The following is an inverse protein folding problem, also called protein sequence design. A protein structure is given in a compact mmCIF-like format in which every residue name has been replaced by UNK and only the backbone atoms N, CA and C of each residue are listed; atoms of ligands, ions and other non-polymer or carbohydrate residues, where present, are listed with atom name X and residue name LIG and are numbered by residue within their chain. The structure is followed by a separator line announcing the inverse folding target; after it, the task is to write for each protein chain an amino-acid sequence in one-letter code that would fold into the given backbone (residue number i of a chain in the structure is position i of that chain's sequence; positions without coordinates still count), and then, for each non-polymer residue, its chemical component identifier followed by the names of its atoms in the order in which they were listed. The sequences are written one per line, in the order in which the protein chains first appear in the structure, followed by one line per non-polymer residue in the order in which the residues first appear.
data_IF_126106116648
#
_entry.id   IF_126106116648
#
_cell.length_a   1.000
_cell.length_b   1.000
_cell.length_c   1.000
_cell.angle_alpha   90.00
_cell.angle_beta   90.00
_cell.angle_gamma   90.00
#
_symmetry.space_group_name_H-M   'P 1'
#
loop_
_entity.id
_entity.type
_entity.pdbx_description
1 polymer ?
#
# COMPACT_ATOMS: atom_id res chain seq x y z
N UNK A 1 18.50 -1.06 -15.32
CA UNK A 1 18.90 -2.61 -15.17
C UNK A 1 19.90 -2.93 -14.72
N UNK A 2 21.18 -2.41 -15.50
CA UNK A 2 22.40 -2.76 -14.52
C UNK A 2 22.49 -2.76 -13.00
N UNK A 3 21.87 -2.29 -12.41
CA UNK A 3 22.36 -1.65 -10.67
C UNK A 3 21.18 -2.58 -10.23
N UNK A 4 20.55 -3.14 -10.45
CA UNK A 4 19.48 -4.60 -9.69
C UNK A 4 20.33 -5.56 -9.34
N UNK A 5 21.26 -6.15 -10.49
CA UNK A 5 21.91 -7.35 -10.12
C UNK A 5 22.73 -7.32 -9.01
N UNK A 6 23.10 -6.15 -8.19
CA UNK A 6 24.17 -6.64 -7.25
C UNK A 6 23.41 -5.98 -6.15
N UNK A 7 22.56 -5.71 -5.67
CA UNK A 7 21.84 -4.86 -4.37
C UNK A 7 21.16 -5.95 -3.88
N UNK A 8 19.91 -6.48 -4.68
CA UNK A 8 18.64 -6.61 -3.87
C UNK A 8 19.00 -8.30 -4.09
N UNK A 9 19.28 -9.24 -4.82
CA UNK A 9 19.52 -10.14 -4.53
C UNK A 9 21.02 -10.95 -3.53
N UNK A 10 22.09 -10.26 -3.59
CA UNK A 10 23.21 -10.37 -2.81
C UNK A 10 22.75 -9.88 -1.35
N UNK A 11 21.87 -9.27 -0.85
CA UNK A 11 21.43 -8.76 0.13
C UNK A 11 20.45 -9.52 0.79
N UNK A 12 19.45 -10.49 -0.20
CA UNK A 12 18.54 -11.57 0.10
C UNK A 12 19.54 -12.91 0.50
N UNK A 13 20.40 -13.09 -0.30
CA UNK A 13 21.59 -14.39 -0.11
C UNK A 13 22.03 -14.18 1.07
N UNK A 14 22.88 -13.02 1.51
CA UNK A 14 23.36 -12.58 2.82
C UNK A 14 22.33 -12.95 3.97
N UNK A 15 21.18 -12.60 4.01
CA UNK A 15 20.11 -12.51 5.01
C UNK A 15 19.77 -14.12 5.01
N UNK A 16 19.50 -15.11 4.01
CA UNK A 16 19.36 -16.34 3.77
C UNK A 16 20.17 -17.17 4.62
N UNK A 17 21.54 -16.98 4.36
CA UNK A 17 23.22 -17.28 4.98
C UNK A 17 23.29 -16.79 6.28
N UNK A 18 22.30 -16.23 7.17
CA UNK A 18 22.40 -15.91 8.41
C UNK A 18 21.44 -16.50 9.35
N UNK A 19 20.44 -17.44 8.23
CA UNK A 19 19.01 -18.38 8.87
C UNK A 19 19.18 -19.35 8.59
N UNK A 20 20.24 -20.37 9.14
CA UNK A 20 20.29 -21.87 9.00
C UNK A 20 19.21 -22.58 8.53
N UNK A 21 18.09 -22.43 9.54
CA UNK A 21 16.70 -22.99 9.06
C UNK A 21 15.80 -22.18 8.13
N UNK A 22 15.81 -21.40 7.71
CA UNK A 22 15.29 -20.80 6.28
C UNK A 22 14.90 -21.47 5.86
N UNK A 23 15.29 -22.39 4.78
CA UNK A 23 14.14 -23.30 4.11
C UNK A 23 13.30 -24.46 4.91
N UNK A 24 13.59 -24.49 6.31
CA UNK A 24 12.59 -25.36 6.98
C UNK A 24 11.34 -24.21 7.06
N UNK A 25 12.04 -23.04 7.56
CA UNK A 25 10.58 -22.17 8.14
C UNK A 25 10.05 -21.44 6.73
N UNK A 26 10.56 -21.76 5.57
CA UNK A 26 9.99 -21.68 4.41
C UNK A 26 8.92 -22.82 3.76
N UNK A 27 9.30 -24.05 4.41
CA UNK A 27 8.16 -25.33 3.90
C UNK A 27 7.79 -24.83 5.35
N UNK A 28 7.47 -24.78 6.66
CA UNK A 28 6.22 -24.30 7.73
C UNK A 28 5.38 -23.52 7.16
N UNK A 29 6.09 -22.11 6.55
CA UNK A 29 5.01 -21.00 6.08
C UNK A 29 4.42 -21.69 4.79
N UNK A 30 4.79 -22.58 4.24
CA UNK A 30 3.61 -22.88 2.74
C UNK A 30 2.88 -23.75 3.31
N UNK A 31 3.31 -24.36 4.03
CA UNK A 31 2.50 -25.69 4.96
C UNK A 31 0.87 -25.64 5.83
N UNK A 32 1.80 -24.28 6.65
CA UNK A 32 0.90 -23.57 7.10
C UNK A 32 -0.67 -22.69 6.48
N UNK A 33 0.15 -22.31 4.99
CA UNK A 33 -0.76 -21.31 4.13
C UNK A 33 -1.64 -22.18 3.33
N UNK A 34 -1.19 -23.20 2.90
CA UNK A 34 -1.96 -24.77 2.68
C UNK A 34 -3.19 -24.41 3.28
N UNK A 35 -2.80 -25.23 4.76
CA UNK A 35 -3.63 -25.61 5.72
C UNK A 35 -5.14 -24.38 5.75
N UNK A 36 -4.31 -23.50 5.86
CA UNK A 36 -5.30 -22.21 5.91
C UNK A 36 -6.19 -21.84 4.92
N UNK A 37 -5.77 -21.84 3.64
CA UNK A 37 -6.46 -22.03 2.33
C UNK A 37 -8.00 -23.30 2.03
N UNK A 38 -6.88 -24.11 2.81
CA UNK A 38 -7.96 -25.40 3.07
C UNK A 38 -9.39 -25.54 3.87
N UNK A 39 -9.10 -24.39 5.15
CA UNK A 39 -9.96 -24.19 5.91
C UNK A 39 -10.42 -22.72 5.96
N UNK A 40 -10.32 -22.38 4.76
CA UNK A 40 -10.45 -20.84 4.48
C UNK A 40 -11.67 -20.09 5.25
N UNK A 41 -12.76 -20.87 5.01
CA UNK A 41 -14.52 -20.91 5.34
C UNK A 41 -14.37 -20.58 7.23
N UNK A 42 -13.28 -22.01 7.98
CA UNK A 42 -13.31 -21.26 9.59
C UNK A 42 -12.39 -20.42 9.61
N UNK A 43 -11.46 -19.99 9.08
CA UNK A 43 -9.90 -18.86 9.65
C UNK A 43 -11.05 -17.85 9.06
N UNK A 44 -11.89 -17.12 8.07
CA UNK A 44 -12.65 -16.39 8.23
C UNK A 44 -13.68 -15.70 8.87
N UNK A 45 -14.58 -16.81 9.41
CA UNK A 45 -15.88 -16.95 9.56
C UNK A 45 -15.29 -16.32 12.04
N UNK A 46 -14.36 -16.93 11.90
CA UNK A 46 -13.38 -16.47 13.12
C UNK A 46 -12.90 -15.24 13.28
N UNK A 47 -12.13 -14.83 12.40
CA UNK A 47 -11.60 -13.59 12.17
C UNK A 47 -13.10 -12.48 12.27
N UNK A 48 -13.88 -12.90 11.44
CA UNK A 48 -14.95 -11.96 11.57
C UNK A 48 -15.95 -12.02 12.78
N UNK A 49 -15.95 -13.01 13.59
CA UNK A 49 -16.31 -12.62 14.82
C UNK A 49 -15.36 -12.09 15.73
N UNK A 50 -14.28 -12.17 15.72
CA UNK A 50 -12.91 -11.39 16.70
C UNK A 50 -13.44 -9.60 16.51
N UNK A 51 -13.50 -9.57 14.81
CA UNK A 51 -13.66 -7.92 14.45
C UNK A 51 -14.98 -7.66 14.94
N UNK A 52 -16.13 -8.10 14.81
CA UNK A 52 -17.26 -7.60 15.53
C UNK A 52 -17.41 -7.62 17.12
N UNK A 53 -16.48 -8.71 17.51
CA UNK A 53 -16.38 -8.14 18.97
C UNK A 53 -15.32 -7.32 19.88
N UNK A 54 -14.53 -6.86 18.82
CA UNK A 54 -13.46 -5.61 18.83
C UNK A 54 -14.04 -4.19 18.66
N UNK A 55 -15.85 -4.48 18.07
CA UNK A 55 -16.37 -3.49 17.64
C UNK A 55 -16.19 -2.72 16.00
N UNK A 56 -15.37 -3.60 15.22
CA UNK A 56 -15.41 -3.55 14.02
C UNK A 56 -16.51 -3.96 13.18
N UNK A 57 -16.42 -3.83 11.93
CA UNK A 57 -16.84 -4.28 10.60
C UNK A 57 -16.36 -4.65 9.93
N UNK A 58 -17.38 -5.92 9.51
CA UNK A 58 -17.14 -6.95 8.39
C UNK A 58 -17.77 -6.88 7.34
N UNK A 59 -17.06 -6.67 6.13
CA UNK A 59 -17.92 -6.28 4.70
C UNK A 59 -17.59 -7.38 3.67
N UNK A 60 -18.67 -8.60 3.16
CA UNK A 60 -18.23 -8.84 2.50
C UNK A 60 -18.23 -9.16 0.86
N UNK A 61 -17.23 -8.87 0.49
CA UNK A 61 -17.75 -8.76 -1.61
C UNK A 61 -17.30 -10.11 -2.31
N UNK A 62 -18.14 -10.19 -2.96
CA UNK A 62 -18.31 -11.27 -3.95
C UNK A 62 -17.57 -10.66 -5.15
N UNK A 63 -17.28 -9.86 -5.56
CA UNK A 63 -16.62 -8.89 -6.71
C UNK A 63 -15.55 -7.62 -6.23
N UNK A 64 -14.85 -7.26 -7.67
CA UNK A 64 -14.51 -6.45 -7.70
C UNK A 64 -15.53 -4.63 -7.80
N UNK A 65 -16.93 -5.20 -7.78
CA UNK A 65 -17.98 -3.99 -8.16
C UNK A 65 -18.41 -3.90 -6.86
N UNK A 66 -18.65 -4.98 -6.40
CA UNK A 66 -19.41 -4.59 -4.40
C UNK A 66 -18.36 -4.46 -3.48
N UNK A 67 -16.90 -4.86 -4.06
CA UNK A 67 -16.08 -4.11 -2.96
C UNK A 67 -15.66 -2.59 -3.17
N UNK A 68 -16.05 -2.00 -4.12
CA UNK A 68 -15.64 -0.68 -4.63
C UNK A 68 -16.63 0.05 -3.97
N UNK A 69 -18.09 -0.49 -4.09
CA UNK A 69 -19.17 0.18 -3.32
C UNK A 69 -19.21 -0.18 -2.03
N UNK A 70 -18.87 -0.87 -1.43
CA UNK A 70 -18.64 -1.13 -0.51
C UNK A 70 -17.91 0.19 0.35
N UNK A 71 -16.41 0.05 0.10
CA UNK A 71 -15.80 1.49 0.55
C UNK A 71 -16.00 2.47 0.16
N UNK A 72 -16.79 3.09 -1.45
CA UNK A 72 -17.36 4.26 -1.76
C UNK A 72 -18.37 4.42 -0.29
N UNK A 73 -19.46 3.71 0.15
CA UNK A 73 -20.72 4.07 1.50
C UNK A 73 -19.76 3.99 2.47
N UNK A 74 -18.71 3.33 2.62
CA UNK A 74 -17.67 3.57 4.13
C UNK A 74 -17.35 5.42 3.81
N UNK A 75 -16.87 5.79 3.13
CA UNK A 75 -16.08 7.10 2.64
C UNK A 75 -17.50 7.78 2.57
N UNK A 76 -18.55 7.62 2.39
CA UNK A 76 -20.07 8.66 2.16
C UNK A 76 -20.35 8.79 3.69
N UNK A 77 -19.78 7.73 4.28
CA UNK A 77 -20.86 7.51 5.77
C UNK A 77 -20.61 8.56 6.47
N UNK A 78 -19.18 9.03 6.53
CA UNK A 78 -18.24 9.86 7.07
C UNK A 78 -17.71 11.35 6.35
N UNK A 79 -18.94 11.32 5.00
CA UNK A 79 -18.39 12.10 4.47
C UNK A 79 -17.01 12.69 3.68
N UNK A 80 -16.07 11.75 3.69
CA UNK A 80 -15.25 12.29 3.03
C UNK A 80 -14.75 12.54 1.68
N UNK A 81 -14.16 13.73 1.45
CA UNK A 81 -13.58 13.99 0.35
C UNK A 81 -12.01 13.80 -0.24
N UNK A 82 -11.14 13.26 0.79
CA UNK A 82 -10.13 12.74 0.68
C UNK A 82 -9.78 11.80 1.50
N UNK A 83 -8.94 10.28 1.18
CA UNK A 83 -8.98 9.37 1.71
C UNK A 83 -7.30 9.30 1.44
N UNK A 84 -6.44 8.80 2.29
CA UNK A 84 -4.87 8.13 2.39
C UNK A 84 -5.23 6.71 2.18
N UNK A 85 -4.20 6.12 1.47
CA UNK A 85 -4.43 4.95 0.76
C UNK A 85 -2.62 4.22 0.68
N UNK A 86 -2.50 3.47 1.86
CA UNK A 86 -1.31 2.39 1.25
C UNK A 86 -1.65 1.39 -0.19
N UNK A 87 -0.17 0.78 -0.01
CA UNK A 87 -0.26 -0.15 -1.21
C UNK A 87 -1.16 -0.94 -1.24
N UNK A 88 -1.91 -1.76 -1.69
CA UNK A 88 -2.34 -3.08 -1.89
C UNK A 88 -2.82 -3.35 -3.02
N UNK A 89 -2.39 -4.40 -3.38
CA UNK A 89 -2.55 -5.05 -5.14
C UNK A 89 -3.88 -5.03 -5.16
N UNK A 90 -4.54 -5.34 -4.47
CA UNK A 90 -6.22 -6.05 -4.48
C UNK A 90 -6.84 -4.40 -5.14
N UNK A 91 -6.14 -3.31 -3.84
CA UNK A 91 -7.30 -2.16 -4.73
C UNK A 91 -6.74 -1.40 -6.25
N UNK A 92 -5.57 -1.97 -6.47
CA UNK A 92 -4.99 -1.72 -7.88
C UNK A 92 -5.98 -2.10 -8.71
N UNK A 93 -6.05 -4.02 -8.48
CA UNK A 93 -6.54 -4.79 -9.36
C UNK A 93 -8.33 -4.64 -9.34
N UNK A 94 -8.58 -4.07 -8.58
CA UNK A 94 -10.24 -3.85 -8.80
C UNK A 94 -10.37 -2.11 -8.87
N UNK A 95 -8.88 -1.36 -9.51
CA UNK A 95 -9.70 -0.15 -9.97
C UNK A 95 -10.23 1.17 -9.02
N UNK A 96 -9.28 0.82 -7.70
CA UNK A 96 -10.35 1.29 -6.56
C UNK A 96 -10.57 3.13 -6.97
N UNK A 97 -9.07 2.97 -7.46
CA UNK A 97 -8.58 5.06 -7.13
C UNK A 97 -9.47 5.80 -8.40
N UNK A 98 -9.46 5.03 -9.32
CA UNK A 98 -10.60 5.82 -10.54
C UNK A 98 -11.70 5.19 -10.29
N UNK A 99 -12.36 4.71 -9.12
CA UNK A 99 -13.55 4.67 -8.82
C UNK A 99 -14.05 5.74 -8.03
N UNK A 100 -13.27 5.51 -6.92
CA UNK A 100 -13.15 6.82 -5.65
C UNK A 100 -13.14 8.23 -6.48
N UNK A 101 -12.06 8.40 -7.40
CA UNK A 101 -12.20 9.54 -8.23
C UNK A 101 -13.33 10.44 -9.01
N UNK A 102 -13.97 9.55 -9.49
CA UNK A 102 -14.89 9.26 -10.52
C UNK A 102 -16.18 9.59 -9.66
N UNK A 103 -16.07 9.02 -8.15
CA UNK A 103 -17.27 9.52 -7.47
C UNK A 103 -16.72 10.86 -6.33
N UNK A 104 -16.42 11.87 -6.91
CA UNK A 104 -16.01 13.24 -6.14
C UNK A 104 -14.84 12.54 -5.16
N UNK A 105 -14.19 11.74 -4.55
CA UNK A 105 -13.58 11.52 -3.11
C UNK A 105 -11.72 11.39 -4.17
N UNK A 106 -11.04 11.96 -3.76
CA UNK A 106 -9.48 12.19 -3.66
C UNK A 106 -8.65 10.69 -3.17
N UNK A 107 -8.49 9.90 -3.75
CA UNK A 107 -7.62 8.45 -3.26
C UNK A 107 -6.07 9.40 -2.97
N UNK A 108 -5.09 9.17 -2.23
CA UNK A 108 -3.86 9.83 -2.25
C UNK A 108 -2.93 8.49 -1.89
N UNK A 109 -1.79 8.10 -2.39
CA UNK A 109 -0.97 7.16 -2.21
C UNK A 109 0.14 7.47 -1.36
N UNK A 110 0.25 6.66 -0.15
CA UNK A 110 1.45 6.75 0.57
C UNK A 110 2.33 6.13 0.86
N UNK A 111 2.58 4.82 -0.38
CA UNK A 111 3.64 4.72 -0.96
C UNK A 111 4.46 5.44 -1.69
N UNK A 112 5.75 5.69 -2.14
CA UNK A 112 6.33 6.70 -2.34
C UNK A 112 6.04 6.31 -4.07
N UNK A 113 6.69 5.23 -4.02
CA UNK A 113 6.44 4.79 -5.72
C UNK A 113 5.34 4.43 -6.11
N UNK A 114 4.07 4.18 -5.51
CA UNK A 114 2.41 4.40 -6.23
C UNK A 114 2.07 5.93 -6.07
N UNK A 115 2.45 6.29 -5.13
CA UNK A 115 2.46 8.12 -5.12
C UNK A 115 3.32 8.73 -6.71
N UNK A 116 4.02 8.58 -7.18
CA UNK A 116 5.34 8.74 -7.79
C UNK A 116 4.03 8.50 -9.48
N UNK A 117 3.92 7.37 -8.85
CA UNK A 117 3.01 6.23 -10.60
C UNK A 117 1.49 7.19 -10.42
N UNK A 118 0.87 6.98 -9.60
CA UNK A 118 -0.46 8.51 -9.25
C UNK A 118 -0.15 9.84 -9.90
N UNK A 119 1.21 10.75 -9.32
CA UNK A 119 1.08 11.90 -9.86
C UNK A 119 1.49 11.76 -11.65
N UNK A 120 1.74 10.58 -12.23
CA UNK A 120 2.05 10.89 -13.51
C UNK A 120 0.67 9.48 -14.46
N UNK A 121 0.21 9.67 -13.99
CA UNK A 121 -1.21 8.88 -14.39
C UNK A 121 -0.20 7.55 -15.07
N UNK A 122 0.21 6.85 -14.83
CA UNK A 122 0.99 5.95 -15.19
C UNK A 122 0.42 4.42 -14.33
N UNK A 123 0.67 3.40 -15.32
CA UNK A 123 0.55 2.05 -14.52
C UNK A 123 1.67 1.34 -13.99
N UNK A 124 1.95 0.91 -12.64
CA UNK A 124 3.22 0.53 -11.92
C UNK A 124 4.01 -0.62 -13.00
N UNK A 125 5.40 -0.49 -13.40
CA UNK A 125 5.96 -1.00 -13.91
C UNK A 125 6.48 -2.81 -13.24
N UNK A 126 6.28 -2.49 -11.95
CA UNK A 126 6.91 -3.46 -11.06
C UNK A 126 5.86 -3.53 -9.98
N UNK A 127 5.63 -4.84 -9.31
CA UNK A 127 4.49 -5.35 -8.27
C UNK A 127 5.57 -4.44 -6.89
N UNK A 128 6.54 -4.97 -6.77
CA UNK A 128 7.39 -4.43 -5.22
C UNK A 128 8.03 -3.22 -5.56
N UNK A 129 8.11 -2.57 -6.96
CA UNK A 129 8.91 -1.35 -6.99
C UNK A 129 8.48 -0.74 -8.39
N UNK A 130 6.87 -0.16 -7.94
CA UNK A 130 6.12 0.80 -8.89
C UNK A 130 6.78 1.62 -10.29
N UNK A 131 7.68 2.46 -9.48
CA UNK A 131 8.21 3.45 -10.10
C UNK A 131 9.70 3.42 -10.61
N UNK A 132 10.24 1.54 -10.65
CA UNK A 132 11.65 1.55 -11.06
C UNK A 132 12.27 1.74 -12.48
N UNK A 133 11.03 1.62 -13.00
CA UNK A 133 11.74 2.08 -14.81
C UNK A 133 12.18 3.62 -14.92
N UNK A 134 11.76 4.73 -13.75
CA UNK A 134 11.50 6.03 -13.27
C UNK A 134 12.87 6.42 -13.30
N UNK A 135 13.56 7.37 -14.03
CA UNK A 135 15.04 7.72 -13.69
C UNK A 135 14.64 9.11 -12.31
N UNK A 136 15.57 9.79 -11.96
CA UNK A 136 15.61 10.59 -10.85
C UNK A 136 15.39 12.05 -11.66
N UNK A 137 15.64 12.54 -13.10
CA UNK A 137 15.29 13.46 -13.44
C UNK A 137 13.62 13.56 -13.44
N UNK A 138 12.89 12.51 -14.11
CA UNK A 138 11.74 12.17 -13.88
C UNK A 138 11.12 12.55 -13.24
N UNK A 139 11.47 11.72 -11.83
CA UNK A 139 10.58 12.11 -10.39
C UNK A 139 10.65 13.44 -10.57
N UNK A 140 12.09 14.29 -10.27
CA UNK A 140 11.68 15.67 -10.68
C UNK A 140 11.16 16.66 -11.36
N UNK A 141 10.70 16.07 -12.50
CA UNK A 141 9.76 16.93 -13.05
C UNK A 141 8.50 16.53 -12.51
N UNK A 142 8.05 15.32 -12.04
CA UNK A 142 6.50 14.67 -11.54
C UNK A 142 6.18 15.77 -10.54
N UNK A 143 7.58 15.83 -9.61
CA UNK A 143 7.38 16.54 -8.56
C UNK A 143 7.15 18.57 -8.82
N UNK A 144 7.55 18.80 -9.33
CA UNK A 144 8.03 20.14 -9.75
C UNK A 144 6.41 20.22 -10.58
N UNK A 145 5.71 19.63 -11.12
CA UNK A 145 4.45 19.78 -11.85
C UNK A 145 3.28 19.59 -10.49
N UNK A 146 3.78 19.10 -9.60
CA UNK A 146 2.43 18.41 -8.35
C UNK A 146 2.30 19.11 -7.13
N UNK A 147 3.81 19.59 -7.12
CA UNK A 147 4.32 20.37 -5.47
C UNK A 147 3.99 21.19 -5.41
N UNK A 148 3.87 22.47 -6.56
CA UNK A 148 3.48 24.19 -6.35
C UNK A 148 2.49 24.62 -5.10
N UNK A 149 1.15 23.26 -5.42
CA UNK A 149 0.22 23.90 -4.16
C UNK A 149 0.45 23.47 -2.72
N UNK A 150 1.70 22.36 -2.41
CA UNK A 150 2.13 22.96 -1.29
C UNK A 150 3.42 23.60 -0.68
N UNK A 151 3.84 24.63 -1.72
CA UNK A 151 4.71 25.55 -1.31
C UNK A 151 6.65 25.06 -2.16
N UNK A 152 6.19 23.84 -3.22
CA UNK A 152 7.61 23.44 -4.15
C UNK A 152 7.63 23.93 -5.05
N UNK A 153 7.83 25.31 -5.35
CA UNK A 153 7.86 26.00 -6.88
C UNK A 153 9.61 25.80 -7.67
N UNK A 154 10.22 25.51 -6.99
CA UNK A 154 11.74 25.43 -7.59
C UNK A 154 12.21 23.84 -7.93
N UNK A 155 12.92 23.52 -8.92
CA UNK A 155 12.54 22.00 -9.31
C UNK A 155 14.08 21.48 -8.52
N UNK A 156 14.38 20.52 -7.90
CA UNK A 156 15.20 19.79 -7.25
C UNK A 156 15.21 18.17 -7.63
N UNK A 157 16.77 18.75 -8.23
CA UNK A 157 17.25 16.87 -8.43
C UNK A 157 18.24 16.29 -7.34
N UNK A 158 18.31 16.59 -5.85
CA UNK A 158 18.92 15.94 -5.22
C UNK A 158 18.30 14.68 -4.57
N UNK A 159 18.89 13.89 -4.48
CA UNK A 159 17.94 12.74 -4.12
C UNK A 159 17.10 12.79 -1.76
N UNK A 160 17.62 13.36 -1.72
CA UNK A 160 17.70 13.83 -0.35
C UNK A 160 16.60 14.57 -0.16
N UNK A 161 16.82 15.65 -1.11
CA UNK A 161 15.69 16.75 -1.02
C UNK A 161 14.42 16.37 -1.37
N UNK A 162 14.60 15.62 -2.81
CA UNK A 162 13.09 15.13 -3.34
C UNK A 162 12.53 14.04 -2.72
N UNK A 163 13.44 13.38 -1.09
CA UNK A 163 12.20 12.06 -0.27
C UNK A 163 12.22 12.56 0.32
N UNK A 164 12.61 14.31 0.76
CA UNK A 164 11.87 15.25 2.22
C UNK A 164 10.86 15.89 1.48
N UNK A 165 11.02 16.41 0.22
CA UNK A 165 9.80 16.92 -0.31
C UNK A 165 8.56 16.13 -0.17
N UNK A 166 8.40 14.84 -0.76
CA UNK A 166 7.66 14.04 -0.90
C UNK A 166 6.86 13.91 0.57
N UNK A 167 7.99 13.35 1.62
CA UNK A 167 7.77 13.23 2.56
C UNK A 167 6.85 13.92 3.43
N UNK A 168 7.09 15.64 3.29
CA UNK A 168 6.25 16.81 3.32
C UNK A 168 4.78 16.45 2.67
N UNK A 169 5.17 17.01 1.58
CA UNK A 169 3.77 16.86 0.72
C UNK A 169 2.63 15.49 1.54
N UNK A 170 3.38 14.34 1.32
CA UNK A 170 2.38 13.25 2.16
C UNK A 170 2.53 13.48 3.45
N UNK A 171 3.21 13.94 4.45
CA UNK A 171 2.94 14.18 5.88
C UNK A 171 1.25 15.44 5.68
N UNK A 172 1.19 16.15 4.95
CA UNK A 172 -0.07 17.22 4.94
C UNK A 172 -1.08 16.53 4.50
N UNK A 173 -0.93 15.66 3.27
CA UNK A 173 -2.14 15.06 2.82
C UNK A 173 -2.90 13.99 3.80
N UNK A 174 -1.92 13.24 3.93
CA UNK A 174 -2.27 12.37 5.81
C UNK A 174 -3.00 12.99 6.93
N UNK A 175 -2.16 14.38 7.40
CA UNK A 175 -3.21 15.27 8.21
C UNK A 175 -4.58 15.65 7.84
N UNK A 176 -4.68 15.99 6.55
CA UNK A 176 -5.82 16.24 6.20
C UNK A 176 -6.51 15.18 5.44
N UNK A 177 -6.35 14.02 5.43
CA UNK A 177 -7.50 12.85 5.12
C UNK A 177 -8.62 13.04 5.81
N UNK A 178 -9.94 12.53 5.60
CA UNK A 178 -10.93 12.25 6.20
C UNK A 178 -10.96 10.69 6.64
N UNK A 179 -9.95 9.73 6.01
CA UNK A 179 -9.97 8.11 6.54
C UNK A 179 -8.84 7.82 5.63
N UNK A 180 -8.19 6.52 6.16
CA UNK A 180 -7.12 5.62 5.96
C UNK A 180 -7.48 4.49 5.19
N UNK A 181 -7.22 3.81 3.67
CA UNK A 181 -7.61 2.69 3.70
C UNK A 181 -6.03 2.17 3.23
N UNK A 182 -5.84 0.70 3.64
CA UNK A 182 -4.91 -0.37 3.81
C UNK A 182 -5.19 -1.67 3.37
N UNK A 183 -4.21 -2.04 2.82
CA UNK A 183 -4.32 -3.53 2.78
C UNK A 183 -3.34 -4.20 4.01
N UNK A 184 -3.56 -5.79 4.29
CA UNK A 184 -2.44 -6.35 5.33
C UNK A 184 -1.79 -7.79 4.48
N UNK A 185 -0.84 -7.95 4.96
CA UNK A 185 0.05 -8.80 4.30
C UNK A 185 -1.13 -10.38 5.18
N UNK A 186 -1.34 -10.40 6.78
CA UNK A 186 -2.26 -10.79 6.90
C UNK A 186 -2.87 -10.93 8.10
N UNK A 187 -3.69 -11.61 8.38
CA UNK A 187 -4.59 -11.60 9.70
C UNK A 187 -4.38 -12.65 10.80
N UNK A 188 -4.73 -12.31 11.99
CA UNK A 188 -4.77 -13.61 13.09
C UNK A 188 -6.39 -13.21 13.53
N UNK A 189 -6.77 -14.67 13.20
CA UNK A 189 -8.04 -15.40 13.18
C UNK A 189 -8.38 -15.15 14.78
N UNK A 190 -7.47 -15.38 15.40
CA UNK A 190 -8.16 -15.49 16.91
C UNK A 190 -8.49 -14.31 18.08
N UNK A 191 -7.12 -13.46 17.02
CA UNK A 191 -6.94 -11.91 18.17
C UNK A 191 -7.77 -10.93 17.10
N UNK A 192 -8.69 -10.85 16.14
CA UNK A 192 -8.65 -9.88 14.53
C UNK A 192 -7.26 -9.14 14.64
N UNK A 193 -6.04 -9.67 14.86
CA UNK A 193 -5.01 -8.44 14.35
C UNK A 193 -4.81 -8.66 12.97
N UNK A 194 -4.13 -7.46 12.02
CA UNK A 194 -3.87 -7.35 11.42
C UNK A 194 -2.67 -6.77 11.48
N UNK A 195 -1.52 -7.95 10.33
CA UNK A 195 -0.20 -7.52 10.11
C UNK A 195 -0.01 -7.00 8.64
N UNK A 196 0.53 -5.59 9.09
CA UNK A 196 1.42 -5.23 7.77
C UNK A 196 2.69 -4.83 7.59
N UNK A 197 3.54 -5.42 6.81
CA UNK A 197 5.11 -5.27 6.99
C UNK A 197 5.31 -3.97 6.06
N UNK A 198 5.89 -2.83 6.68
CA UNK A 198 6.79 -2.13 5.62
C UNK A 198 7.78 -1.91 5.37
N UNK A 199 8.28 -1.85 3.76
CA UNK A 199 9.22 -1.29 3.82
C UNK A 199 9.21 0.54 3.06
N UNK A 200 9.88 1.56 4.35
CA UNK A 200 10.16 2.75 4.48
C UNK A 200 8.40 3.31 3.90
N UNK A 201 7.51 3.05 3.58
CA UNK A 201 6.33 3.77 3.02
C UNK A 201 5.28 3.39 3.06
N UNK A 202 4.92 1.94 3.64
CA UNK A 202 3.52 1.03 3.56
C UNK A 202 3.00 1.30 5.33
N UNK A 203 3.33 1.96 6.11
CA UNK A 203 3.07 1.39 7.37
C UNK A 203 3.61 2.38 8.73
N UNK A 204 4.61 3.33 8.14
CA UNK A 204 5.63 4.08 9.21
C UNK A 204 5.53 5.66 8.32
N UNK A 205 4.45 6.43 8.48
CA UNK A 205 4.76 7.88 7.67
C UNK A 205 4.59 8.82 9.45
N UNK A 206 6.05 8.91 10.24
CA UNK A 206 5.83 10.27 10.55
C UNK A 206 6.10 11.53 9.87
#
# INVERSE_FOLDING_TARGET
LKNLKAGFPGKRAAAIAKLPEFDQLRAAGRDLKNHVLEHLDFYLERFEAKVIEQGGQVHWARDAAEARQIVLDICRSVAARRVTKGKSIISEEIGLNEFLEAHGIQPVETDLGEYIIQLRHEHPSHIIAPAIHLNRDQVADAFHAHHGPYGFTERNEEPRALMNEARQVLRQQFLSADGGITGANFGIAETATTVIVTNEGNGVLP
#
